data_IF_238407665983
#
_entry.id   IF_238407665983
#
_cell.length_a   1.000
_cell.length_b   1.000
_cell.length_c   1.000
_cell.angle_alpha   90.00
_cell.angle_beta   90.00
_cell.angle_gamma   90.00
#
_symmetry.space_group_name_H-M   'P 1'
#
loop_
_entity.id
_entity.type
_entity.pdbx_description
1 polymer ?
#
# COMPACT_ATOMS: atom_id res chain seq x y z
N UNK A 1 -7.50 -21.10 -4.31
CA UNK A 1 -6.54 -20.98 -3.50
C UNK A 1 -5.30 -20.67 -4.35
N UNK A 2 -4.51 -20.92 -5.62
CA UNK A 2 -4.04 -20.42 -6.79
C UNK A 2 -3.94 -19.26 -6.41
N UNK A 3 -5.00 -18.41 -6.45
CA UNK A 3 -4.89 -16.81 -6.35
C UNK A 3 -4.99 -16.34 -5.99
N UNK A 4 -4.72 -16.32 -4.30
CA UNK A 4 -4.64 -15.40 -3.11
C UNK A 4 -2.95 -16.27 -3.13
N UNK A 5 -2.16 -17.45 -3.44
CA UNK A 5 -0.77 -17.36 -3.50
C UNK A 5 -0.17 -16.56 -4.46
N UNK A 6 -0.36 -16.09 -5.47
CA UNK A 6 0.31 -15.08 -6.69
C UNK A 6 0.12 -13.50 -6.31
N UNK A 7 -1.34 -13.29 -5.50
CA UNK A 7 -0.97 -12.07 -4.98
C UNK A 7 -0.25 -11.83 -4.18
N UNK A 8 -0.21 -12.70 -2.97
CA UNK A 8 1.15 -12.77 -1.57
C UNK A 8 2.42 -12.48 -2.28
N UNK A 9 3.02 -13.68 -3.11
CA UNK A 9 4.13 -13.47 -3.77
C UNK A 9 4.64 -12.16 -4.92
N UNK A 10 3.51 -11.32 -5.25
CA UNK A 10 3.65 -9.98 -5.64
C UNK A 10 3.58 -9.39 -4.95
N UNK A 11 2.91 -9.03 -3.64
CA UNK A 11 3.77 -8.30 -2.47
C UNK A 11 4.74 -8.12 -2.00
N UNK A 12 5.37 -9.58 -1.80
CA UNK A 12 6.62 -9.58 -1.73
C UNK A 12 7.50 -9.50 -2.57
N UNK A 13 7.68 -9.70 -4.11
CA UNK A 13 8.14 -9.52 -4.74
C UNK A 13 8.26 -7.82 -4.92
N UNK A 14 7.28 -6.54 -4.58
CA UNK A 14 7.03 -5.47 -5.12
C UNK A 14 7.96 -4.70 -3.87
N UNK A 15 7.92 -4.86 -2.57
CA UNK A 15 8.74 -4.40 -1.05
C UNK A 15 9.96 -4.65 -1.51
N UNK A 16 10.38 -5.60 -2.28
CA UNK A 16 11.62 -6.11 -2.49
C UNK A 16 12.58 -5.40 -3.88
N UNK A 17 11.59 -5.29 -5.01
CA UNK A 17 11.50 -4.34 -6.00
C UNK A 17 11.63 -3.04 -5.72
N UNK A 18 10.50 -2.14 -5.12
CA UNK A 18 10.34 -0.90 -5.28
C UNK A 18 11.33 -0.52 -3.41
N UNK A 19 11.48 -0.90 -2.71
CA UNK A 19 11.99 -0.62 -1.39
C UNK A 19 13.19 -1.60 -1.04
N UNK A 20 13.65 -2.67 -1.55
CA UNK A 20 14.61 -3.39 -1.24
C UNK A 20 14.39 -4.37 -0.02
N UNK A 21 13.41 -4.19 0.50
CA UNK A 21 12.95 -4.91 1.77
C UNK A 21 12.60 -6.64 1.45
N UNK A 22 12.98 -7.46 1.68
CA UNK A 22 13.36 -9.33 1.75
C UNK A 22 12.20 -9.68 3.29
N UNK A 23 10.84 -9.38 2.84
CA UNK A 23 9.73 -9.36 3.93
C UNK A 23 9.88 -11.32 3.99
N UNK A 24 9.64 -11.94 5.25
CA UNK A 24 8.68 -13.32 5.29
C UNK A 24 7.62 -13.41 5.10
N UNK A 25 6.86 -14.07 4.54
CA UNK A 25 5.60 -14.47 4.42
C UNK A 25 4.71 -14.22 5.76
N UNK A 26 5.30 -14.46 6.76
CA UNK A 26 4.74 -14.10 8.21
C UNK A 26 4.95 -12.83 8.51
N UNK A 27 5.41 -12.14 8.13
CA UNK A 27 5.50 -10.73 8.61
C UNK A 27 4.66 -9.60 7.67
N UNK A 28 4.11 -10.22 6.49
CA UNK A 28 2.76 -9.36 5.97
C UNK A 28 1.41 -10.09 6.49
N UNK A 29 0.86 -9.38 6.87
CA UNK A 29 -0.58 -9.28 7.63
C UNK A 29 -1.62 -8.82 6.51
N UNK A 30 -2.50 -10.04 5.87
CA UNK A 30 -3.81 -9.67 5.20
C UNK A 30 -4.29 -8.90 6.08
N UNK A 31 -5.07 -7.72 5.52
CA UNK A 31 -6.36 -7.08 5.83
C UNK A 31 -7.42 -7.26 5.03
N UNK A 32 -7.63 -7.41 3.27
CA UNK A 32 -8.27 -7.94 2.61
C UNK A 32 -8.21 -7.34 1.31
N UNK A 33 -9.40 -7.04 0.55
CA UNK A 33 -9.32 -7.28 -0.96
C UNK A 33 -9.79 -5.55 -0.99
N UNK A 34 -9.30 -4.98 -2.27
CA UNK A 34 -9.69 -3.50 -2.35
C UNK A 34 -10.64 -3.63 -3.99
N UNK A 35 -11.43 -3.19 -4.13
CA UNK A 35 -11.79 -3.07 -5.93
C UNK A 35 -11.76 -1.62 -5.88
N UNK A 36 -10.50 -1.39 -6.97
CA UNK A 36 -10.59 -0.40 -7.43
C UNK A 36 -11.10 0.47 -8.57
N UNK A 37 -12.01 1.44 -9.27
CA UNK A 37 -12.43 1.73 -10.48
C UNK A 37 -12.46 2.91 -10.30
N UNK A 38 -11.81 3.84 -11.34
CA UNK A 38 -11.73 5.22 -12.09
C UNK A 38 -11.29 5.29 -13.35
N UNK A 39 -11.99 6.86 -14.13
CA UNK A 39 -11.69 6.34 -15.42
C UNK A 39 -11.13 8.31 -15.71
N UNK A 40 -9.92 7.86 -15.92
CA UNK A 40 -9.21 8.89 -16.19
C UNK A 40 -8.35 9.39 -17.79
N UNK A 41 -7.85 11.05 -18.25
CA UNK A 41 -7.62 10.79 -19.14
C UNK A 41 -5.94 10.53 -19.14
N UNK A 42 -5.21 10.00 -19.86
CA UNK A 42 -4.03 9.38 -19.54
C UNK A 42 -3.64 10.21 -21.40
N UNK A 43 -2.90 11.02 -21.52
CA UNK A 43 -2.02 11.12 -23.17
C UNK A 43 -2.61 11.63 -23.90
N UNK A 44 -4.57 11.89 -23.82
CA UNK A 44 -5.29 12.50 -24.39
C UNK A 44 -5.56 11.09 -25.21
N UNK A 45 -5.89 9.92 -24.35
CA UNK A 45 -7.00 8.55 -24.27
C UNK A 45 -7.17 8.45 -22.89
N UNK A 46 -8.32 7.70 -22.89
CA UNK A 46 -9.23 7.29 -21.67
C UNK A 46 -8.87 6.01 -21.25
N UNK A 47 -7.92 6.18 -20.04
CA UNK A 47 -7.67 5.13 -19.19
C UNK A 47 -8.44 4.99 -18.41
N UNK A 48 -9.20 3.40 -18.26
CA UNK A 48 -10.43 3.05 -17.21
C UNK A 48 -9.44 1.97 -16.64
N UNK A 49 -9.59 2.10 -14.93
CA UNK A 49 -9.20 1.29 -14.06
C UNK A 49 -10.60 0.27 -13.34
N UNK A 50 -9.80 -0.72 -13.40
CA UNK A 50 -11.33 -1.67 -13.04
C UNK A 50 -10.55 -2.93 -11.97
N UNK A 51 -9.58 -2.74 -11.17
CA UNK A 51 -8.14 -3.04 -10.31
C UNK A 51 -8.88 -3.73 -9.31
N UNK A 52 -8.61 -5.27 -8.92
CA UNK A 52 -8.75 -5.71 -7.76
C UNK A 52 -6.98 -6.15 -7.12
N UNK A 53 -7.21 -5.40 -5.84
CA UNK A 53 -5.79 -5.45 -4.93
C UNK A 53 -6.31 -6.17 -3.76
N UNK A 54 -5.62 -7.10 -3.18
CA UNK A 54 -5.21 -7.96 -1.86
C UNK A 54 -4.27 -7.10 -1.40
N UNK A 55 -4.62 -6.36 -0.15
CA UNK A 55 -4.04 -5.52 0.92
C UNK A 55 -2.91 -5.94 2.20
N UNK A 56 -1.79 -5.81 1.89
CA UNK A 56 -1.18 -6.47 2.95
C UNK A 56 -0.29 -5.20 3.88
N UNK A 57 -0.19 -5.56 5.43
CA UNK A 57 0.53 -4.63 5.94
C UNK A 57 1.47 -5.22 6.89
N UNK A 58 2.57 -4.56 6.15
CA UNK A 58 4.06 -5.07 6.83
C UNK A 58 4.62 -4.08 8.41
N UNK A 59 4.96 -4.38 9.18
CA UNK A 59 4.98 -4.17 10.29
C UNK A 59 6.49 -3.87 11.44
N UNK A 60 7.13 -4.88 10.45
CA UNK A 60 8.87 -5.22 11.49
C UNK A 60 9.77 -3.84 10.91
N UNK A 61 10.32 -3.36 11.57
CA UNK A 61 11.14 -2.00 11.88
C UNK A 61 11.92 -1.93 10.56
N UNK A 62 11.53 -0.40 9.64
CA UNK A 62 12.12 -0.13 8.72
C UNK A 62 12.62 0.93 9.03
N UNK A 63 14.47 0.97 8.31
CA UNK A 63 14.81 2.56 8.33
C UNK A 63 15.48 2.60 6.99
N UNK A 64 14.85 4.36 7.05
CA UNK A 64 14.58 4.58 5.80
C UNK A 64 16.04 4.36 4.87
N UNK A 65 17.09 4.97 5.53
CA UNK A 65 18.67 4.95 5.02
C UNK A 65 18.90 3.72 4.19
N UNK A 66 18.55 2.24 4.63
CA UNK A 66 18.72 1.34 4.40
C UNK A 66 18.04 0.82 3.23
N UNK A 67 17.09 1.35 2.93
CA UNK A 67 15.90 1.35 1.78
C UNK A 67 16.83 1.32 0.37
N UNK A 68 16.53 0.21 -0.12
CA UNK A 68 17.16 0.58 -1.72
C UNK A 68 16.13 0.54 -2.35
N UNK A 69 15.90 1.40 -3.09
CA UNK A 69 14.25 2.47 -4.04
C UNK A 69 15.30 1.66 -5.54
N UNK A 70 14.00 1.33 -6.13
CA UNK A 70 14.04 1.42 -7.42
C UNK A 70 13.68 2.67 -8.31
N UNK A 71 14.81 3.40 -8.61
CA UNK A 71 14.50 4.35 -9.16
C UNK A 71 13.75 5.51 -10.33
N UNK A 72 13.53 4.52 -11.01
CA UNK A 72 12.76 4.22 -12.44
C UNK A 72 10.95 4.46 -11.28
N UNK A 73 10.71 3.96 -10.50
CA UNK A 73 9.38 3.56 -9.94
C UNK A 73 9.67 4.53 -8.53
N UNK A 74 10.21 4.37 -7.60
CA UNK A 74 10.41 5.15 -6.34
C UNK A 74 11.20 6.32 -6.54
N UNK A 75 10.91 7.38 -6.42
CA UNK A 75 11.51 8.61 -5.91
C UNK A 75 12.18 9.34 -4.83
N UNK A 76 11.30 8.84 -3.67
CA UNK A 76 11.40 9.11 -2.45
C UNK A 76 10.74 8.26 -1.55
N UNK A 77 11.38 8.19 -0.52
CA UNK A 77 9.90 7.48 0.75
C UNK A 77 10.05 8.62 1.75
N UNK A 78 9.26 8.10 2.94
CA UNK A 78 8.87 9.64 3.93
C UNK A 78 7.84 8.65 4.93
N UNK A 79 8.19 8.77 6.18
CA UNK A 79 7.51 8.27 7.72
C UNK A 79 6.14 9.43 7.43
N UNK A 80 5.06 9.38 7.60
CA UNK A 80 3.53 10.38 7.73
C UNK A 80 3.18 9.30 9.26
N UNK A 81 2.68 10.24 10.15
CA UNK A 81 1.60 9.86 10.79
C UNK A 81 -0.09 9.20 10.13
N UNK A 82 0.06 7.97 10.06
CA UNK A 82 -1.33 7.61 9.94
C UNK A 82 -2.55 8.39 9.83
N UNK A 83 -2.95 9.59 10.92
CA UNK A 83 -4.26 10.00 11.11
C UNK A 83 -4.48 11.29 10.19
N UNK A 84 -2.61 11.42 10.13
CA UNK A 84 -2.45 13.09 9.25
C UNK A 84 -2.67 12.68 7.83
N UNK A 85 -2.41 11.58 7.52
CA UNK A 85 -2.32 11.09 5.96
C UNK A 85 -3.92 10.71 5.82
N UNK A 86 -4.53 10.13 6.38
CA UNK A 86 -5.78 9.90 6.48
C UNK A 86 -6.59 11.31 6.05
N UNK A 87 -6.34 12.44 6.84
CA UNK A 87 -7.20 13.52 6.99
C UNK A 87 -6.95 14.20 5.79
N UNK A 88 -5.92 14.22 5.30
CA UNK A 88 -5.12 14.79 3.66
C UNK A 88 -5.61 14.54 2.91
N UNK A 89 -5.37 12.69 2.72
CA UNK A 89 -6.61 12.06 1.61
C UNK A 89 -8.26 12.18 1.84
N UNK A 90 -8.90 12.22 2.67
CA UNK A 90 -9.87 12.79 3.03
C UNK A 90 -10.25 13.72 2.43
N UNK A 91 -9.64 15.16 2.97
CA UNK A 91 -9.66 16.57 2.68
C UNK A 91 -9.48 16.46 1.46
N UNK A 92 -8.79 15.73 0.70
CA UNK A 92 -8.16 15.90 -1.05
C UNK A 92 -7.15 17.17 -0.92
N UNK A 93 -6.89 17.20 0.45
CA UNK A 93 -5.69 18.53 0.63
C UNK A 93 -4.21 18.06 -0.27
N UNK A 94 -3.83 16.70 -0.26
CA UNK A 94 -2.38 15.85 -0.95
C UNK A 94 -2.59 15.51 -1.79
N UNK A 95 -2.12 15.67 -3.11
CA UNK A 95 -2.29 15.26 -4.31
C UNK A 95 -1.60 13.89 -4.51
N UNK A 96 -2.35 12.71 -4.71
CA UNK A 96 -2.32 11.11 -3.85
C UNK A 96 -2.89 11.00 -4.91
N UNK A 97 -2.61 8.82 -4.87
CA UNK A 97 -3.20 8.02 -5.70
C UNK A 97 -3.66 6.96 -5.17
N UNK A 98 -4.56 7.15 -3.92
CA UNK A 98 -4.54 6.29 -2.59
C UNK A 98 -6.83 6.44 -2.41
N UNK A 99 -6.83 5.29 -2.28
CA UNK A 99 -8.18 5.05 -2.24
C UNK A 99 -8.50 4.95 -0.56
N UNK A 100 -9.19 6.17 -0.26
CA UNK A 100 -9.81 6.62 1.07
C UNK A 100 -9.99 5.17 1.87
N UNK A 101 -10.67 4.17 1.19
CA UNK A 101 -11.80 3.20 2.00
C UNK A 101 -10.15 1.90 2.11
N UNK A 102 -9.58 1.81 1.10
CA UNK A 102 -8.60 0.58 1.14
C UNK A 102 -7.56 1.26 2.12
N UNK A 103 -7.06 2.75 2.50
CA UNK A 103 -6.69 3.06 3.47
C UNK A 103 -7.27 3.12 5.16
N UNK A 104 -8.62 3.45 5.42
CA UNK A 104 -9.30 3.26 6.36
C UNK A 104 -9.16 1.61 6.46
N UNK A 105 -8.71 0.54 5.64
CA UNK A 105 -8.63 -1.26 6.24
C UNK A 105 -7.39 -1.06 6.82
N UNK A 106 -6.25 -0.17 6.62
CA UNK A 106 -5.11 0.17 7.47
C UNK A 106 -5.32 0.68 9.12
N UNK A 107 -6.09 1.57 9.16
CA UNK A 107 -6.85 1.93 9.96
C UNK A 107 -7.76 1.10 11.34
N UNK A 108 -8.42 0.32 10.52
CA UNK A 108 -8.72 -1.07 11.54
C UNK A 108 -8.04 -2.11 11.95
N UNK A 109 -7.19 -2.25 11.18
CA UNK A 109 -5.78 -3.26 11.60
C UNK A 109 -5.00 -2.80 12.56
N UNK A 110 -4.70 -1.47 12.18
CA UNK A 110 -4.10 -0.75 13.26
C UNK A 110 -4.97 -0.36 14.71
N UNK A 111 -6.21 -0.69 15.03
CA UNK A 111 -6.86 -0.46 15.96
C UNK A 111 -6.82 -2.08 16.65
N UNK A 112 -6.95 -2.96 15.60
CA UNK A 112 -7.13 -4.40 16.47
C UNK A 112 -5.76 -4.55 17.20
N UNK A 113 -4.22 -4.26 17.03
CA UNK A 113 -3.38 -4.69 17.07
C UNK A 113 -3.11 -3.40 18.68
N UNK A 114 -3.55 -2.17 17.91
CA UNK A 114 -3.14 -1.43 19.18
C UNK A 114 -3.96 -1.75 20.68
N UNK A 115 -5.18 -2.42 20.59
CA UNK A 115 -6.03 -2.86 21.66
C UNK A 115 -5.55 -4.36 22.29
N UNK A 116 -4.47 -4.66 21.61
CA UNK A 116 -3.89 -6.03 21.70
C UNK A 116 -2.58 -5.58 22.87
N UNK A 117 -1.97 -4.24 23.02
CA UNK A 117 -0.83 -4.06 23.82
C UNK A 117 -0.65 -3.41 25.17
#
# INVERSE_FOLDING_TARGET
MESQWSFFESAIRGLKEELGIEAKPKELHYIGVHYGAFEAEFYGKMFRDRELSSVYVYTEPVEIENLKLQKEEVEAVRWMDYEECRQKVHDGTMPNCIYEDEFRMVGKYLDRVSVGR
#
